data_IF_188875806552
#
_entry.id   IF_188875806552
#
_cell.length_a   1.000
_cell.length_b   1.000
_cell.length_c   1.000
_cell.angle_alpha   90.00
_cell.angle_beta   90.00
_cell.angle_gamma   90.00
#
_symmetry.space_group_name_H-M   'P 1'
#
loop_
_entity.id
_entity.type
_entity.pdbx_description
1 polymer ?
#
# COMPACT_ATOMS: atom_id res chain seq x y z
N UNK A 1 -5.16 -4.84 21.03
CA UNK A 1 -4.48 -3.60 20.97
C UNK A 1 -3.66 -2.79 21.01
N UNK A 2 -3.02 -2.19 20.17
CA UNK A 2 -1.33 -1.33 20.52
C UNK A 2 -2.13 -0.07 21.33
N UNK A 3 -1.57 0.64 22.16
CA UNK A 3 -1.90 1.90 22.80
C UNK A 3 -1.94 3.09 21.78
N UNK A 4 -3.25 3.70 21.36
CA UNK A 4 -3.22 5.07 20.67
C UNK A 4 -2.95 6.00 21.85
N UNK A 5 -1.36 6.61 20.75
CA UNK A 5 -1.61 8.26 22.13
C UNK A 5 -1.63 9.08 21.31
N UNK A 6 -3.21 9.45 22.02
CA UNK A 6 -3.62 11.13 21.35
C UNK A 6 -2.10 12.19 21.76
N UNK A 7 -1.63 12.68 20.51
CA UNK A 7 -0.98 13.79 20.81
C UNK A 7 -2.36 15.45 21.04
N UNK A 8 -1.77 15.78 21.80
CA UNK A 8 -2.68 17.38 22.29
C UNK A 8 -2.34 17.79 21.02
N UNK A 9 -3.36 18.74 20.50
CA UNK A 9 -3.20 19.52 19.05
C UNK A 9 -1.82 20.67 19.54
N UNK A 10 -1.68 21.16 20.56
CA UNK A 10 -0.61 21.77 21.24
C UNK A 10 0.88 21.49 21.46
N UNK A 11 1.41 20.42 21.36
CA UNK A 11 2.16 18.97 20.98
C UNK A 11 2.31 18.64 19.77
N UNK A 12 1.50 18.89 18.72
CA UNK A 12 1.83 19.04 17.51
C UNK A 12 2.64 19.69 16.96
N UNK A 13 2.29 21.08 16.91
CA UNK A 13 3.18 22.67 17.11
C UNK A 13 5.09 21.92 17.40
N UNK A 14 5.45 21.55 17.48
CA UNK A 14 6.71 21.31 18.24
C UNK A 14 7.48 19.99 17.64
N UNK A 15 6.31 19.64 16.38
CA UNK A 15 6.85 18.58 15.08
C UNK A 15 7.84 18.99 14.13
N UNK A 16 8.31 19.95 13.89
CA UNK A 16 8.87 20.96 12.89
C UNK A 16 9.45 19.70 11.59
N UNK A 17 10.01 18.28 12.13
CA UNK A 17 10.15 17.78 10.69
C UNK A 17 9.98 16.29 10.89
N UNK A 18 10.47 15.38 9.93
CA UNK A 18 9.89 14.14 10.02
C UNK A 18 11.13 12.99 10.99
N UNK A 19 12.41 14.42 11.62
CA UNK A 19 13.14 13.51 12.53
C UNK A 19 12.19 13.57 13.50
N UNK A 20 11.98 14.56 14.11
CA UNK A 20 11.21 14.80 15.45
C UNK A 20 9.99 13.75 15.86
N UNK A 21 9.33 13.41 14.27
CA UNK A 21 8.17 12.82 14.17
C UNK A 21 8.44 11.46 14.60
N UNK A 22 9.42 11.31 13.49
CA UNK A 22 10.13 9.89 14.04
C UNK A 22 10.40 9.20 15.40
N UNK A 23 10.96 10.32 16.33
CA UNK A 23 11.07 10.41 17.61
C UNK A 23 9.60 9.72 18.55
N UNK A 24 8.96 10.30 17.95
CA UNK A 24 7.87 10.34 18.44
C UNK A 24 7.00 8.71 18.16
N UNK A 25 7.31 7.99 17.10
CA UNK A 25 6.79 7.24 16.75
C UNK A 25 7.48 5.67 17.07
N UNK A 26 8.83 6.21 17.75
CA UNK A 26 9.36 5.02 18.41
C UNK A 26 9.40 3.54 18.84
N UNK A 27 8.10 3.78 19.84
CA UNK A 27 7.08 2.60 20.36
C UNK A 27 5.92 2.34 19.72
N UNK A 28 5.05 2.87 19.44
CA UNK A 28 3.67 2.96 19.47
C UNK A 28 3.53 3.48 18.31
N UNK A 29 2.03 2.58 17.61
CA UNK A 29 0.92 3.59 16.83
C UNK A 29 0.41 4.66 17.43
N UNK A 30 0.69 5.98 15.94
CA UNK A 30 0.53 7.05 16.87
C UNK A 30 -0.87 7.97 15.94
N UNK A 31 -1.66 8.24 16.16
CA UNK A 31 -3.42 8.71 15.69
C UNK A 31 -3.05 10.18 15.75
N UNK A 32 -2.40 11.31 14.82
CA UNK A 32 -2.66 12.83 15.06
C UNK A 32 -3.79 12.79 14.51
N UNK A 33 -4.55 14.06 15.20
CA UNK A 33 -5.95 14.26 14.94
C UNK A 33 -5.61 16.33 15.34
N UNK A 34 -5.91 16.71 14.29
CA UNK A 34 -5.27 18.35 14.09
C UNK A 34 -6.66 18.72 12.91
N UNK A 35 -6.89 19.93 13.02
CA UNK A 35 -7.66 20.80 12.17
C UNK A 35 -6.97 21.17 10.17
N UNK A 36 -5.82 21.01 10.44
CA UNK A 36 -4.76 20.90 9.23
C UNK A 36 -4.00 20.15 8.97
N UNK A 37 -4.53 18.71 8.64
CA UNK A 37 -3.73 17.83 8.59
C UNK A 37 -3.13 17.70 7.55
N UNK A 38 -3.08 18.27 6.16
CA UNK A 38 -2.69 18.41 4.70
C UNK A 38 -1.67 19.52 5.06
N UNK A 39 -1.52 20.31 5.76
CA UNK A 39 -0.38 21.67 6.05
C UNK A 39 0.66 20.49 6.78
N UNK A 40 0.48 19.69 7.96
CA UNK A 40 1.43 19.36 8.76
C UNK A 40 2.00 18.40 7.75
N UNK A 41 1.04 17.08 7.13
CA UNK A 41 1.75 16.43 6.10
C UNK A 41 2.62 16.81 4.94
N UNK A 42 2.52 18.14 4.49
CA UNK A 42 3.13 18.42 3.36
C UNK A 42 3.76 19.30 4.00
N UNK A 43 4.14 19.80 5.49
CA UNK A 43 5.34 20.39 6.15
C UNK A 43 6.46 18.93 6.97
N UNK A 44 6.01 17.57 7.23
CA UNK A 44 6.12 16.57 7.83
C UNK A 44 7.36 16.62 6.15
N UNK A 45 6.78 15.67 5.27
CA UNK A 45 7.71 15.20 4.41
C UNK A 45 7.90 16.14 3.05
N UNK A 46 8.26 17.60 3.27
CA UNK A 46 8.34 18.74 2.29
C UNK A 46 9.96 18.12 1.62
N UNK A 47 10.83 17.40 2.19
CA UNK A 47 12.25 17.00 1.74
C UNK A 47 12.00 15.88 1.37
N UNK A 48 11.05 15.20 1.30
CA UNK A 48 11.10 13.69 0.48
C UNK A 48 11.03 13.87 -1.02
N UNK A 49 11.53 13.27 -1.73
CA UNK A 49 11.13 12.52 -2.92
C UNK A 49 9.74 11.55 -2.68
N UNK A 50 8.70 12.31 -3.64
CA UNK A 50 7.22 11.78 -4.13
C UNK A 50 7.66 10.75 -5.24
N UNK A 51 6.57 9.65 -4.98
CA UNK A 51 6.72 8.61 -5.63
C UNK A 51 5.31 8.26 -5.40
N UNK A 52 4.59 8.34 -6.64
CA UNK A 52 2.78 7.80 -6.59
C UNK A 52 3.33 6.14 -7.23
N UNK A 53 2.48 5.45 -6.81
CA UNK A 53 2.37 3.94 -7.14
C UNK A 53 0.84 3.63 -7.13
N UNK A 54 -0.01 2.58 -7.96
CA UNK A 54 -0.96 1.81 -7.76
C UNK A 54 -0.90 0.95 -7.71
N UNK A 55 -2.18 -0.03 -7.47
CA UNK A 55 -2.23 -1.31 -6.89
C UNK A 55 -3.75 -1.79 -6.86
N UNK A 56 -4.09 -3.13 -6.65
CA UNK A 56 -5.21 -3.88 -6.83
C UNK A 56 -5.26 -4.74 -5.42
N UNK A 57 -6.78 -4.62 -4.68
CA UNK A 57 -7.46 -5.84 -4.05
C UNK A 57 -8.31 -6.37 -4.79
N UNK A 58 -7.39 -7.46 -5.95
CA UNK A 58 -8.17 -8.14 -6.59
C UNK A 58 -9.39 -9.04 -6.02
N UNK A 59 -10.73 -9.22 -6.62
CA UNK A 59 -11.96 -10.48 -5.78
C UNK A 59 -12.07 -10.94 -7.01
N UNK A 60 -12.04 -12.59 -6.72
CA UNK A 60 -12.41 -13.26 -7.79
C UNK A 60 -13.48 -14.74 -7.13
N UNK A 61 -14.51 -14.18 -6.87
CA UNK A 61 -15.67 -14.62 -6.35
C UNK A 61 -15.04 -14.58 -4.51
N UNK A 62 -14.96 -15.91 -4.19
CA UNK A 62 -14.56 -15.82 -2.49
C UNK A 62 -12.88 -15.71 -2.29
N UNK A 63 -12.09 -15.62 -3.33
CA UNK A 63 -10.75 -15.38 -3.30
C UNK A 63 -9.92 -14.28 -3.18
N UNK A 64 -8.92 -13.55 -2.81
CA UNK A 64 -8.23 -12.89 -3.03
C UNK A 64 -6.42 -13.03 -3.96
N UNK A 65 -6.67 -12.23 -4.82
CA UNK A 65 -5.50 -12.23 -5.65
C UNK A 65 -4.13 -11.57 -4.81
N UNK A 66 -3.38 -12.60 -3.95
CA UNK A 66 -2.08 -11.91 -3.54
C UNK A 66 -0.67 -12.76 -4.07
N UNK A 67 0.00 -11.83 -4.16
CA UNK A 67 1.96 -12.43 -4.32
C UNK A 67 2.52 -12.46 -3.08
N UNK A 68 3.71 -12.99 -3.36
CA UNK A 68 4.56 -13.35 -2.55
C UNK A 68 5.71 -12.78 -3.00
N UNK A 69 6.36 -11.44 -2.11
CA UNK A 69 7.61 -10.30 -2.57
C UNK A 69 8.36 -10.37 -1.37
N UNK A 70 9.95 -10.31 -1.34
CA UNK A 70 10.84 -10.45 -0.57
C UNK A 70 10.35 -11.61 0.65
N UNK A 71 9.31 -12.50 0.70
CA UNK A 71 9.11 -13.57 1.74
C UNK A 71 7.59 -13.33 2.02
N UNK A 72 7.06 -12.24 1.84
CA UNK A 72 6.26 -11.62 2.78
C UNK A 72 5.31 -11.47 1.63
N UNK A 73 4.02 -11.85 2.19
CA UNK A 73 2.34 -11.53 1.29
C UNK A 73 1.91 -10.20 1.12
N UNK A 74 1.75 -9.74 0.16
CA UNK A 74 1.15 -8.28 -0.08
C UNK A 74 0.43 -8.54 -1.58
N UNK A 75 -0.01 -7.08 -1.84
CA UNK A 75 -1.20 -7.16 -3.02
C UNK A 75 -0.06 -6.19 -4.44
N UNK A 76 -0.91 -6.72 -5.48
CA UNK A 76 -0.13 -6.46 -6.49
C UNK A 76 -0.18 -4.97 -6.66
N UNK A 77 0.94 -4.09 -6.96
CA UNK A 77 1.32 -2.63 -7.11
C UNK A 77 2.14 -2.28 -7.70
N UNK A 78 2.51 -0.94 -8.62
CA UNK A 78 3.47 -0.49 -9.05
C UNK A 78 3.65 0.44 -9.32
N UNK A 79 5.24 0.96 -9.81
CA UNK A 79 5.02 2.58 -9.70
C UNK A 79 4.52 3.26 -11.23
N UNK A 80 3.56 4.08 -10.92
CA UNK A 80 2.93 5.10 -11.72
C UNK A 80 3.92 5.80 -12.94
N UNK A 81 3.75 5.66 -14.24
CA UNK A 81 4.33 6.15 -15.25
C UNK A 81 3.91 7.82 -15.11
N UNK A 82 4.68 8.59 -16.08
CA UNK A 82 4.89 9.88 -16.07
C UNK A 82 3.35 10.10 -17.26
N UNK A 83 2.39 10.80 -16.96
CA UNK A 83 1.00 10.88 -17.97
C UNK A 83 -0.05 9.74 -17.44
N UNK A 84 0.20 8.97 -17.07
CA UNK A 84 -0.86 7.87 -16.47
C UNK A 84 -1.55 7.79 -15.99
N UNK A 85 -2.76 7.64 -15.96
CA UNK A 85 -4.29 7.77 -14.95
C UNK A 85 -3.88 6.50 -13.72
N UNK A 86 -3.82 6.91 -12.30
CA UNK A 86 -3.80 5.84 -11.51
C UNK A 86 -4.86 5.28 -11.65
N UNK A 87 -5.88 5.01 -11.91
CA UNK A 87 -6.86 3.45 -12.03
C UNK A 87 -5.94 3.01 -13.32
N UNK A 88 -5.47 3.72 -14.21
CA UNK A 88 -5.02 2.72 -15.55
C UNK A 88 -3.86 1.80 -14.42
N UNK A 89 -2.74 2.71 -13.82
CA UNK A 89 -1.69 2.30 -13.59
C UNK A 89 -1.89 1.18 -12.49
N UNK A 90 -3.02 1.04 -11.78
CA UNK A 90 -3.39 0.30 -10.74
C UNK A 90 -3.83 -1.22 -11.98
N UNK A 91 -4.65 -1.13 -12.90
CA UNK A 91 -5.32 -2.35 -13.55
C UNK A 91 -3.70 -2.84 -14.32
N UNK A 92 -3.00 -1.90 -14.84
CA UNK A 92 -1.69 -2.66 -15.73
C UNK A 92 -0.53 -3.33 -14.39
N UNK A 93 -0.49 -2.37 -13.47
CA UNK A 93 0.31 -3.54 -12.59
C UNK A 93 -0.09 -4.72 -11.84
N UNK A 94 -0.73 -4.98 -11.87
CA UNK A 94 -2.17 -6.41 -11.43
C UNK A 94 -1.99 -6.71 -12.96
N UNK A 95 -2.10 -6.67 -14.19
CA UNK A 95 -2.09 -7.74 -15.42
C UNK A 95 -0.25 -7.91 -15.30
N UNK A 96 0.43 -7.02 -15.35
CA UNK A 96 2.06 -7.62 -15.24
C UNK A 96 2.29 -8.37 -13.92
N UNK A 97 2.48 -7.94 -12.83
CA UNK A 97 2.67 -8.80 -11.67
C UNK A 97 2.41 -10.42 -11.72
N UNK A 98 0.65 -10.17 -12.60
CA UNK A 98 0.22 -11.74 -12.14
C UNK A 98 0.02 -12.53 -13.14
N UNK A 99 0.13 -11.68 -14.18
CA UNK A 99 0.17 -12.19 -16.01
C UNK A 99 -1.34 -12.88 -15.98
N UNK A 100 -2.54 -11.45 -15.61
CA UNK A 100 -3.88 -11.56 -15.49
C UNK A 100 -3.83 -10.68 -17.26
N UNK A 101 -4.65 -11.60 -18.40
CA UNK A 101 -4.88 -11.18 -19.55
C UNK A 101 -6.30 -11.27 -19.68
N UNK A 102 -7.37 -10.66 -18.62
CA UNK A 102 -8.53 -10.67 -18.50
C UNK A 102 -8.84 -9.24 -17.91
N UNK A 103 -10.27 -9.00 -18.31
CA UNK A 103 -10.78 -7.81 -17.71
C UNK A 103 -10.61 -7.55 -16.32
N UNK A 104 -10.21 -6.28 -15.77
CA UNK A 104 -10.54 -6.20 -14.36
C UNK A 104 -11.18 -5.03 -14.40
N UNK A 105 -12.50 -5.57 -13.47
CA UNK A 105 -13.37 -3.89 -13.57
C UNK A 105 -12.70 -3.33 -12.01
N UNK A 106 -12.77 -2.11 -12.34
CA UNK A 106 -13.00 -1.47 -11.26
C UNK A 106 -13.98 -1.12 -10.25
N UNK A 107 -13.94 -1.51 -8.83
CA UNK A 107 -15.37 -1.34 -7.98
C UNK A 107 -14.87 -0.02 -7.53
N UNK A 108 -14.79 -0.02 -6.50
CA UNK A 108 -14.28 1.29 -5.98
C UNK A 108 -12.65 1.78 -5.72
N UNK A 109 -12.12 2.79 -5.12
CA UNK A 109 -11.39 3.38 -4.66
C UNK A 109 -11.08 2.93 -3.15
N UNK A 110 -10.06 2.18 -2.67
CA UNK A 110 -9.96 2.30 -1.12
C UNK A 110 -8.48 3.48 -0.93
N UNK A 111 -8.71 3.23 0.65
CA UNK A 111 -7.90 4.99 1.17
C UNK A 111 -6.41 4.56 1.08
N UNK A 112 -5.18 5.09 0.40
CA UNK A 112 -4.03 5.34 -0.19
C UNK A 112 -3.06 4.67 1.31
N UNK A 113 -2.09 4.04 0.60
CA UNK A 113 -1.26 3.66 1.81
C UNK A 113 0.36 4.90 2.06
N UNK A 114 1.39 5.03 2.68
CA UNK A 114 1.67 5.63 2.39
C UNK A 114 3.10 4.63 3.22
N UNK A 115 4.33 4.90 2.48
CA UNK A 115 5.84 4.23 2.68
C UNK A 115 6.64 5.18 2.65
N UNK A 116 7.71 4.80 3.89
CA UNK A 116 8.34 5.76 3.79
C UNK A 116 9.82 4.62 3.84
N UNK A 117 10.93 5.12 3.03
CA UNK A 117 11.74 4.56 2.69
C UNK A 117 12.97 5.30 2.39
N UNK A 118 14.27 4.90 2.52
CA UNK A 118 15.77 5.31 1.64
C UNK A 118 16.24 4.79 0.67
N UNK A 119 16.19 5.33 -0.33
CA UNK A 119 16.60 4.97 -1.50
C UNK A 119 17.99 5.85 -1.88
N UNK A 120 19.22 5.69 -2.09
CA UNK A 120 20.73 5.58 -2.34
C UNK A 120 20.72 7.17 -1.97
N UNK A 121 20.82 7.21 -0.57
CA UNK A 121 20.87 8.24 0.15
C UNK A 121 19.52 9.44 -0.07
N UNK A 122 18.41 8.78 -0.26
CA UNK A 122 17.43 10.26 -0.49
C UNK A 122 15.72 9.01 0.29
N UNK A 123 15.77 10.20 0.73
CA UNK A 123 14.17 9.63 2.05
C UNK A 123 13.04 10.18 0.80
N UNK A 124 12.38 9.17 0.60
CA UNK A 124 11.59 8.64 -0.16
C UNK A 124 9.68 8.38 0.37
N UNK A 125 9.06 9.44 0.04
CA UNK A 125 7.40 9.21 0.20
C UNK A 125 7.02 8.13 -0.94
N UNK A 126 6.78 7.03 -0.84
CA UNK A 126 5.71 6.36 -1.76
C UNK A 126 4.26 6.44 -1.22
N UNK A 127 2.96 6.85 -2.15
CA UNK A 127 2.02 6.98 -1.83
C UNK A 127 1.55 5.76 -2.87
N UNK A 128 0.45 4.85 -2.37
CA UNK A 128 0.36 3.60 -3.22
C UNK A 128 -1.32 4.01 -3.04
N UNK A 129 -2.08 4.17 -4.29
CA UNK A 129 -3.63 4.48 -4.21
C UNK A 129 -3.71 2.88 -4.77
N UNK A 130 -5.05 2.74 -4.01
CA UNK A 130 -5.32 0.87 -3.99
C UNK A 130 -7.16 1.03 -4.47
N UNK A 131 -7.63 0.00 -5.28
CA UNK A 131 -8.49 0.22 -5.99
C UNK A 131 -9.10 -1.66 -5.63
N UNK A 132 -10.25 -1.43 -5.23
CA UNK A 132 -11.04 -2.87 -4.93
C UNK A 132 -11.59 -3.02 -6.11
N UNK A 133 -11.24 -4.09 -7.37
CA UNK A 133 -11.26 -5.15 -8.37
C UNK A 133 -11.45 -5.97 -8.42
N UNK A 134 -12.79 -6.39 -9.62
CA UNK A 134 -13.01 -7.88 -9.62
C UNK A 134 -12.38 -8.38 -11.01
N UNK A 135 -12.48 -9.97 -11.09
CA UNK A 135 -12.09 -10.04 -12.14
C UNK A 135 -13.08 -12.09 -12.47
N UNK A 136 -12.90 -12.31 -13.75
CA UNK A 136 -13.78 -13.63 -13.60
C UNK A 136 -12.13 -14.53 -14.26
N UNK A 137 -10.82 -14.14 -14.09
CA UNK A 137 -9.84 -14.72 -14.76
C UNK A 137 -9.38 -16.30 -13.72
N UNK A 138 -9.75 -17.38 -14.71
CA UNK A 138 -9.25 -18.73 -14.27
C UNK A 138 -8.41 -19.14 -14.98
N UNK A 139 -7.61 -18.48 -15.41
CA UNK A 139 -6.06 -19.17 -16.10
C UNK A 139 -4.95 -18.99 -14.86
N UNK A 140 -3.90 -20.05 -15.44
CA UNK A 140 -2.22 -19.76 -14.12
C UNK A 140 -2.47 -18.82 -14.35
N UNK A 141 -2.20 -18.22 -13.08
CA UNK A 141 -1.35 -16.67 -12.76
C UNK A 141 0.49 -17.51 -12.94
N UNK A 142 0.69 -15.99 -13.47
CA UNK A 142 2.42 -15.83 -13.79
C UNK A 142 2.91 -14.71 -12.91
N UNK A 143 3.73 -15.07 -11.68
CA UNK A 143 4.52 -14.24 -11.14
C UNK A 143 5.60 -13.16 -12.02
N UNK A 144 5.48 -12.37 -11.71
CA UNK A 144 6.73 -11.24 -12.84
C UNK A 144 8.29 -11.72 -11.79
N UNK A 145 8.84 -12.29 -12.18
CA UNK A 145 9.72 -12.53 -11.08
C UNK A 145 11.00 -11.48 -11.36
N UNK A 146 11.05 -10.62 -12.65
CA UNK A 146 11.76 -9.48 -12.60
C UNK A 146 11.54 -8.87 -11.44
N UNK A 147 10.50 -8.72 -10.71
CA UNK A 147 9.95 -7.51 -9.55
C UNK A 147 10.14 -8.08 -8.16
N UNK A 148 11.07 -9.38 -7.99
CA UNK A 148 10.97 -9.59 -7.21
C UNK A 148 9.65 -10.27 -6.39
N UNK A 149 8.79 -11.34 -7.35
CA UNK A 149 7.50 -11.85 -7.08
C UNK A 149 7.71 -13.32 -7.31
N UNK A 150 7.73 -13.99 -6.43
CA UNK A 150 7.59 -15.63 -6.41
C UNK A 150 6.86 -16.15 -6.48
N UNK A 151 5.58 -16.01 -6.01
CA UNK A 151 4.46 -16.51 -6.37
C UNK A 151 3.38 -15.02 -6.06
N UNK A 152 2.16 -16.04 -6.93
CA UNK A 152 1.14 -15.35 -7.50
C UNK A 152 -0.21 -16.42 -6.81
N UNK A 153 -1.04 -16.15 -6.53
CA UNK A 153 -2.32 -17.37 -5.72
C UNK A 153 -3.55 -16.62 -5.75
N UNK A 154 -4.69 -17.08 -5.70
CA UNK A 154 -5.84 -16.91 -4.99
C UNK A 154 -6.02 -17.45 -3.45
N UNK A 155 -6.12 -16.41 -2.88
CA UNK A 155 -6.55 -17.00 -1.35
C UNK A 155 -8.02 -17.12 -1.31
N UNK A 156 -8.71 -17.93 -0.58
CA UNK A 156 -10.03 -18.10 -0.31
C UNK A 156 -10.18 -17.08 1.01
N UNK A 157 -11.11 -16.40 1.01
CA UNK A 157 -11.19 -15.71 2.22
C UNK A 157 -11.34 -16.46 3.61
N UNK A 158 -11.74 -17.25 3.73
CA UNK A 158 -11.32 -17.83 5.21
C UNK A 158 -10.34 -18.67 4.97
N UNK A 159 -9.42 -18.23 4.71
CA UNK A 159 -8.07 -18.44 4.89
C UNK A 159 -7.38 -17.38 4.98
N UNK A 160 -7.70 -16.04 4.43
CA UNK A 160 -6.86 -15.09 4.38
C UNK A 160 -6.04 -14.55 5.93
N UNK A 161 -6.76 -14.60 6.93
CA UNK A 161 -5.94 -14.72 8.14
C UNK A 161 -4.62 -15.14 8.19
N UNK A 162 -4.54 -16.69 7.72
CA UNK A 162 -3.49 -17.08 7.80
C UNK A 162 -1.85 -16.51 7.16
N UNK A 163 -2.57 -16.04 5.82
CA UNK A 163 -1.46 -14.83 4.99
C UNK A 163 -1.14 -13.61 5.63
N UNK A 164 -2.33 -13.21 6.73
CA UNK A 164 -1.91 -11.82 7.11
C UNK A 164 -1.12 -11.84 8.14
N UNK A 165 -0.54 -13.19 8.54
CA UNK A 165 0.47 -13.19 9.62
C UNK A 165 1.66 -13.15 8.97
N UNK A 166 2.23 -13.23 7.66
CA UNK A 166 3.25 -12.65 7.15
C UNK A 166 3.18 -11.60 6.08
N UNK A 167 2.09 -11.00 6.09
CA UNK A 167 1.80 -9.78 5.46
C UNK A 167 2.43 -8.68 5.46
N UNK A 168 2.64 -7.85 4.97
CA UNK A 168 3.26 -6.36 5.11
C UNK A 168 1.90 -5.36 6.17
N UNK A 169 2.60 -4.82 7.05
CA UNK A 169 1.39 -4.24 8.11
C UNK A 169 -0.07 -3.26 7.28
N UNK A 170 0.58 -2.82 6.61
CA UNK A 170 -0.02 -2.02 5.81
C UNK A 170 -1.11 -2.82 4.37
N UNK A 171 -0.83 -3.55 4.55
CA UNK A 171 -1.47 -4.45 3.52
C UNK A 171 -2.84 -5.69 4.61
N UNK A 172 -2.45 -5.88 5.92
CA UNK A 172 -3.19 -6.24 6.94
C UNK A 172 -4.50 -5.18 6.99
N UNK A 173 -4.20 -3.98 7.07
CA UNK A 173 -5.15 -2.51 7.35
C UNK A 173 -6.01 -2.70 5.73
N UNK A 174 -5.44 -2.87 4.43
CA UNK A 174 -6.36 -2.86 3.62
C UNK A 174 -7.52 -4.06 3.63
N UNK A 175 -7.21 -5.22 3.83
CA UNK A 175 -8.09 -6.19 3.92
C UNK A 175 -8.97 -6.39 4.94
N UNK A 176 -8.73 -5.77 6.17
CA UNK A 176 -9.38 -6.28 7.04
C UNK A 176 -10.97 -4.89 7.02
#
# INVERSE_FOLDING_TARGET
ESPKINIPIADIDHIENYESFCTLLESNEIQIVCDKVEEMFTRLFRDFQRIDAAGGLVINEKRVLMIQRFGFWDLPKGKREDGEKVALCAVREVQEECGITADLTIIKALEPTYHVYEYKGVSVLKKTHWFHMETLFSKPLIPQVEEDITECLWVQFEDIESYLISAFPLIRSLIR
#
